data_IF_780443138458
#
_entry.id   IF_780443138458
#
_cell.length_a   1.000
_cell.length_b   1.000
_cell.length_c   1.000
_cell.angle_alpha   90.00
_cell.angle_beta   90.00
_cell.angle_gamma   90.00
#
_symmetry.space_group_name_H-M   'P 1'
#
loop_
_entity.id
_entity.type
_entity.pdbx_description
1 polymer ?
#
# COMPACT_ATOMS: atom_id res chain seq x y z
N UNK A 1 -12.67 20.75 14.85
CA UNK A 1 -12.01 19.14 15.11
C UNK A 1 -12.15 18.09 13.55
N UNK A 2 -11.40 17.93 12.92
CA UNK A 2 -11.57 17.04 11.31
C UNK A 2 -12.31 16.18 12.07
N UNK A 3 -13.01 15.40 11.26
CA UNK A 3 -13.59 13.64 11.84
C UNK A 3 -12.59 13.28 11.52
N UNK A 4 -12.33 11.87 12.00
CA UNK A 4 -11.83 10.38 11.69
C UNK A 4 -11.97 10.03 10.35
N UNK A 5 -12.97 10.08 9.46
CA UNK A 5 -13.33 9.91 8.48
C UNK A 5 -12.65 10.74 7.62
N UNK A 6 -12.71 11.85 7.15
CA UNK A 6 -12.05 12.70 6.44
C UNK A 6 -10.33 12.96 6.58
N UNK A 7 -10.15 12.60 7.85
CA UNK A 7 -8.67 12.34 7.83
C UNK A 7 -8.20 11.25 6.91
N UNK A 8 -8.57 10.07 7.09
CA UNK A 8 -8.95 8.88 6.49
C UNK A 8 -9.10 9.33 4.70
N UNK A 9 -9.66 9.92 4.36
CA UNK A 9 -10.33 10.25 3.06
C UNK A 9 -8.93 10.93 2.56
N UNK A 10 -8.00 11.71 3.51
CA UNK A 10 -7.06 12.72 2.74
C UNK A 10 -6.29 12.07 2.77
N UNK A 11 -5.77 11.06 3.77
CA UNK A 11 -4.64 10.55 4.28
C UNK A 11 -4.63 9.57 2.75
N UNK A 12 -5.40 8.87 2.59
CA UNK A 12 -5.61 7.58 1.48
C UNK A 12 -5.31 8.66 0.10
N UNK A 13 -5.79 9.97 -0.18
CA UNK A 13 -5.78 10.99 -1.20
C UNK A 13 -4.02 11.00 -1.33
N UNK A 14 -3.37 11.17 -0.36
CA UNK A 14 -1.91 11.60 -0.70
C UNK A 14 -1.27 10.14 -0.66
N UNK A 15 -1.76 9.30 -0.25
CA UNK A 15 -0.75 7.64 -0.32
C UNK A 15 -1.29 8.01 -2.12
N UNK A 16 -2.25 8.43 -2.87
CA UNK A 16 -2.67 7.51 -4.36
C UNK A 16 -1.50 9.18 -4.82
N UNK A 17 -1.47 9.97 -4.30
CA UNK A 17 -1.03 11.04 -5.16
C UNK A 17 1.03 11.14 -5.00
N UNK A 18 1.46 10.16 -3.77
CA UNK A 18 2.34 9.97 -3.48
C UNK A 18 3.03 8.95 -5.05
N UNK A 19 2.28 7.63 -4.74
CA UNK A 19 2.89 6.70 -5.66
C UNK A 19 2.31 7.12 -6.92
N UNK A 20 1.47 7.97 -7.50
CA UNK A 20 1.42 8.30 -8.73
C UNK A 20 2.91 9.60 -9.22
N UNK A 21 3.18 9.94 -8.24
CA UNK A 21 4.55 10.19 -8.87
C UNK A 21 5.98 9.90 -8.51
N UNK A 22 5.89 9.17 -7.50
CA UNK A 22 6.51 7.71 -7.55
C UNK A 22 6.98 7.38 -8.96
N UNK A 23 6.36 6.79 -10.08
CA UNK A 23 5.63 6.52 -11.23
C UNK A 23 5.94 7.16 -12.13
N UNK A 24 6.19 8.72 -11.88
CA UNK A 24 6.46 9.82 -12.52
C UNK A 24 4.82 9.75 -13.81
N UNK A 25 3.85 9.67 -13.24
CA UNK A 25 2.47 9.66 -13.64
C UNK A 25 2.00 11.03 -14.12
N UNK A 26 1.57 11.62 -15.25
CA UNK A 26 0.36 12.41 -15.14
C UNK A 26 -1.05 11.47 -14.45
N UNK A 27 -2.15 13.14 -14.38
CA UNK A 27 -3.84 11.97 -13.95
C UNK A 27 -3.80 11.35 -15.30
N UNK A 28 -3.62 11.38 -16.41
CA UNK A 28 -4.17 11.34 -17.88
C UNK A 28 -3.45 10.15 -18.27
N UNK A 29 -1.99 9.90 -18.05
CA UNK A 29 -1.76 8.58 -17.91
C UNK A 29 -1.61 7.55 -16.92
N UNK A 30 -1.71 7.86 -15.43
CA UNK A 30 -2.56 7.08 -14.88
C UNK A 30 -3.85 6.59 -15.30
N UNK A 31 -4.94 7.24 -15.89
CA UNK A 31 -6.28 7.25 -16.62
C UNK A 31 -5.91 6.05 -17.31
N UNK A 32 -5.38 6.60 -18.39
CA UNK A 32 -5.32 5.63 -19.28
C UNK A 32 -4.83 4.34 -18.80
N UNK A 33 -4.33 4.31 -17.94
CA UNK A 33 -3.28 2.79 -17.34
C UNK A 33 -4.97 1.87 -16.46
N UNK A 34 -5.83 2.58 -16.02
CA UNK A 34 -7.19 2.42 -15.49
C UNK A 34 -8.28 1.76 -17.20
N UNK A 35 -7.55 2.09 -18.17
CA UNK A 35 -8.22 1.63 -19.43
C UNK A 35 -9.66 2.75 -19.68
N UNK A 36 -9.15 3.88 -18.91
CA UNK A 36 -10.12 4.72 -18.85
C UNK A 36 -11.33 4.72 -18.34
N UNK A 37 -11.52 3.37 -17.03
CA UNK A 37 -12.21 3.24 -16.32
C UNK A 37 -12.48 4.41 -15.26
N UNK A 38 -11.31 5.19 -14.84
CA UNK A 38 -11.59 6.61 -14.01
C UNK A 38 -10.75 7.52 -14.45
N UNK A 39 -11.97 8.32 -14.72
CA UNK A 39 -11.27 9.65 -15.60
C UNK A 39 -10.43 10.45 -14.51
N UNK A 40 -9.45 11.51 -15.09
CA UNK A 40 -8.52 12.45 -14.78
C UNK A 40 -9.09 12.66 -13.47
N UNK A 41 -10.64 13.89 -13.77
CA UNK A 41 -10.92 14.50 -12.75
C UNK A 41 -11.29 13.85 -11.37
N UNK A 42 -11.87 12.16 -11.79
CA UNK A 42 -11.92 11.16 -10.60
C UNK A 42 -10.87 10.94 -10.05
N UNK A 43 -9.82 10.80 -10.85
CA UNK A 43 -8.82 10.41 -9.72
C UNK A 43 -8.30 11.64 -8.89
N UNK A 44 -8.03 12.62 -9.82
CA UNK A 44 -7.53 14.14 -8.89
C UNK A 44 -8.87 14.57 -7.55
N UNK A 45 -9.81 13.85 -7.87
CA UNK A 45 -10.74 13.97 -6.64
C UNK A 45 -10.50 13.09 -5.80
N UNK A 46 -9.65 11.89 -5.99
CA UNK A 46 -9.84 10.97 -4.86
C UNK A 46 -8.39 11.42 -4.09
N UNK A 47 -7.56 12.04 -5.04
CA UNK A 47 -6.24 12.79 -3.85
C UNK A 47 -6.09 13.98 -3.65
N UNK A 48 -7.36 14.56 -3.69
CA UNK A 48 -7.35 15.94 -2.81
C UNK A 48 -8.29 15.58 -1.75
N UNK A 49 -8.72 13.82 -1.33
CA UNK A 49 -9.71 14.12 -0.40
C UNK A 49 -11.13 14.37 -0.83
N UNK A 50 -11.78 15.03 -1.80
CA UNK A 50 -12.97 15.16 -2.33
C UNK A 50 -13.64 14.28 -2.31
N UNK A 51 -13.26 13.36 -2.85
CA UNK A 51 -13.96 11.93 -2.85
C UNK A 51 -13.27 10.50 -1.96
N UNK A 52 -14.35 9.78 -1.58
CA UNK A 52 -13.99 8.58 -1.45
C UNK A 52 -13.27 7.77 -1.90
N UNK A 53 -12.10 7.30 -1.70
CA UNK A 53 -11.53 5.93 -2.64
C UNK A 53 -12.03 4.83 -2.23
N UNK A 54 -13.07 4.19 -3.06
CA UNK A 54 -13.83 2.68 -2.81
C UNK A 54 -12.83 1.49 -2.95
N UNK A 55 -13.65 0.85 -2.41
CA UNK A 55 -12.75 -0.89 -2.96
C UNK A 55 -11.84 -1.25 -4.12
N UNK A 56 -13.45 -1.42 -4.96
CA UNK A 56 -12.77 -1.52 -6.03
C UNK A 56 -12.15 -0.50 -7.39
N UNK A 57 -12.43 0.57 -7.15
CA UNK A 57 -11.50 1.84 -7.26
C UNK A 57 -9.99 1.49 -6.91
N UNK A 58 -9.76 1.54 -5.88
CA UNK A 58 -8.45 0.99 -5.04
C UNK A 58 -7.89 -0.26 -5.68
N UNK A 59 -8.25 -1.30 -6.02
CA UNK A 59 -7.41 -2.26 -6.91
C UNK A 59 -7.47 -2.24 -8.14
N UNK A 60 -8.07 -1.07 -8.66
CA UNK A 60 -7.94 -0.70 -10.54
C UNK A 60 -6.81 0.02 -10.36
N UNK A 61 -6.51 1.10 -9.57
CA UNK A 61 -5.37 2.07 -8.85
C UNK A 61 -3.98 1.21 -8.53
N UNK A 62 -4.41 0.74 -8.17
CA UNK A 62 -2.54 -0.42 -7.67
C UNK A 62 -2.86 -1.44 -8.71
N UNK A 63 -3.10 -1.49 -9.06
CA UNK A 63 -2.86 -2.45 -10.15
C UNK A 63 -2.14 -1.46 -11.97
N UNK A 64 -3.19 -0.64 -11.96
CA UNK A 64 -2.11 0.37 -12.59
C UNK A 64 -1.25 1.17 -12.57
N UNK A 65 -0.93 1.23 -10.88
CA UNK A 65 0.44 1.66 -10.46
C UNK A 65 1.26 0.49 -10.51
N UNK A 66 1.16 -0.35 -10.10
CA UNK A 66 2.07 -1.20 -10.04
C UNK A 66 3.10 -1.61 -8.84
N UNK A 67 3.30 -0.98 -7.96
CA UNK A 67 3.98 -0.96 -7.37
C UNK A 67 3.90 -0.29 -5.69
N UNK A 68 2.04 -0.94 -5.74
CA UNK A 68 1.37 -0.46 -4.38
C UNK A 68 0.11 -1.17 -4.05
N UNK A 69 -0.23 -1.39 -3.00
CA UNK A 69 -1.04 -2.77 -2.79
C UNK A 69 -2.44 -1.56 -2.90
N UNK A 70 -4.05 -2.03 -3.09
CA UNK A 70 -5.15 -1.78 -2.60
C UNK A 70 -5.29 -1.23 -0.79
N UNK A 71 -4.99 -2.14 -0.53
CA UNK A 71 -4.43 -2.11 1.27
C UNK A 71 -3.95 -0.93 1.55
N UNK A 72 -2.55 -0.87 1.04
CA UNK A 72 -1.74 0.12 1.14
C UNK A 72 -1.96 1.88 0.83
N UNK A 73 -3.19 1.67 -0.40
CA UNK A 73 -3.78 2.68 -0.86
C UNK A 73 -4.63 3.32 0.01
N UNK A 74 -5.87 2.43 0.74
CA UNK A 74 -6.88 2.14 1.60
C UNK A 74 -6.38 2.39 3.12
N UNK A 75 -5.06 2.70 3.46
CA UNK A 75 -4.44 2.98 4.58
C UNK A 75 -4.88 1.86 5.56
N UNK A 76 -4.86 0.66 5.27
CA UNK A 76 -5.90 -0.84 6.02
C UNK A 76 -4.16 -1.26 6.46
N UNK A 77 -3.36 -0.81 6.13
CA UNK A 77 -2.04 -1.57 6.77
C UNK A 77 -1.23 -0.88 8.16
N UNK A 78 -2.27 0.40 8.33
CA UNK A 78 -1.64 1.45 9.33
C UNK A 78 -2.07 0.97 10.77
N UNK A 79 -2.65 -0.37 11.08
CA UNK A 79 -3.51 -0.43 11.93
C UNK A 79 -2.52 -1.16 12.74
N UNK A 80 -1.28 -1.07 13.13
CA UNK A 80 -0.35 -2.06 14.09
C UNK A 80 -0.72 -3.41 14.17
N UNK A 81 -1.07 -4.25 13.02
CA UNK A 81 -0.84 -5.74 14.00
C UNK A 81 1.07 -6.10 13.59
N UNK A 82 1.95 -5.16 13.12
CA UNK A 82 2.77 -5.61 13.34
C UNK A 82 3.60 -4.74 13.97
N UNK A 83 4.65 -4.96 14.83
CA UNK A 83 5.35 -4.11 15.46
C UNK A 83 7.01 -3.70 14.21
N UNK A 84 7.50 -2.98 15.03
CA UNK A 84 8.77 -1.99 14.77
C UNK A 84 9.24 -2.97 14.05
N UNK A 85 9.59 -3.91 15.04
CA UNK A 85 10.75 -4.99 15.27
C UNK A 85 10.32 -6.05 14.23
N UNK A 86 9.06 -6.30 13.84
CA UNK A 86 8.60 -7.44 12.94
C UNK A 86 8.75 -7.22 11.43
N UNK A 87 8.18 -5.42 11.36
CA UNK A 87 8.39 -4.84 10.04
C UNK A 87 10.06 -5.05 9.22
N UNK A 88 10.88 -4.70 10.26
CA UNK A 88 12.43 -4.86 10.23
C UNK A 88 12.52 -6.26 9.67
N UNK A 89 12.12 -6.90 10.41
CA UNK A 89 12.80 -8.56 9.91
C UNK A 89 11.83 -8.76 8.53
N UNK A 90 10.83 -8.24 8.78
CA UNK A 90 9.91 -8.63 6.97
C UNK A 90 10.71 -7.77 6.50
N UNK A 91 11.21 -6.64 6.10
CA UNK A 91 12.10 -6.23 5.56
C UNK A 91 13.14 -6.88 4.66
N UNK A 92 14.15 -7.11 6.04
CA UNK A 92 15.37 -7.82 5.78
C UNK A 92 14.99 -9.40 4.56
N UNK A 93 14.24 -9.72 5.27
CA UNK A 93 13.64 -11.40 4.79
C UNK A 93 13.39 -10.82 3.17
N UNK A 94 12.55 -10.19 2.96
CA UNK A 94 12.11 -9.63 1.78
C UNK A 94 13.30 -9.36 0.53
N UNK A 95 14.52 -8.85 1.64
CA UNK A 95 15.72 -8.23 0.94
C UNK A 95 16.85 -9.06 0.16
N UNK A 96 16.88 -10.04 0.75
CA UNK A 96 17.76 -11.29 0.88
C UNK A 96 17.06 -12.74 -0.26
N UNK A 97 18.35 -13.41 -0.85
CA UNK A 97 18.07 -13.96 -1.18
C UNK A 97 17.24 -15.47 -0.84
N UNK A 98 17.07 -16.39 -1.55
CA UNK A 98 16.65 -17.81 -1.24
C UNK A 98 17.36 -18.24 -0.07
N UNK A 99 19.03 -18.37 -0.34
CA UNK A 99 19.33 -18.94 0.85
C UNK A 99 19.25 -18.12 2.31
N UNK A 100 19.60 -17.04 2.38
CA UNK A 100 19.46 -16.20 3.44
C UNK A 100 18.28 -16.20 4.00
N UNK A 101 17.02 -16.53 3.06
CA UNK A 101 15.68 -16.49 3.61
C UNK A 101 15.43 -17.83 4.52
N UNK A 102 16.02 -19.06 4.15
CA UNK A 102 16.19 -20.31 4.93
C UNK A 102 17.07 -20.32 6.04
N UNK A 103 17.93 -19.19 5.96
CA UNK A 103 18.79 -19.16 7.34
C UNK A 103 18.03 -18.34 8.20
N UNK A 104 17.26 -17.04 7.90
CA UNK A 104 16.54 -16.61 8.72
C UNK A 104 15.55 -17.26 9.23
N UNK A 105 14.95 -17.85 8.60
CA UNK A 105 13.90 -19.29 9.34
C UNK A 105 14.60 -19.82 10.05
N UNK A 106 15.71 -20.68 9.86
CA UNK A 106 16.16 -21.77 10.29
C UNK A 106 17.01 -21.26 12.39
N UNK A 107 17.05 -19.73 12.26
CA UNK A 107 17.30 -19.50 13.06
C UNK A 107 16.19 -19.13 13.80
N UNK A 108 15.08 -18.35 13.13
CA UNK A 108 14.00 -18.14 14.53
C UNK A 108 13.00 -18.94 14.48
N UNK A 109 13.32 -20.20 13.65
CA UNK A 109 12.69 -21.86 14.55
C UNK A 109 13.41 -22.19 15.93
N UNK A 110 14.79 -21.74 15.18
CA UNK A 110 15.73 -22.91 16.75
C UNK A 110 15.16 -21.98 17.94
N UNK A 111 14.73 -20.48 17.79
CA UNK A 111 14.37 -19.70 19.18
C UNK A 111 13.22 -19.57 19.63
N UNK A 112 12.36 -20.57 18.82
CA UNK A 112 10.74 -19.98 18.96
C UNK A 112 10.19 -21.40 19.64
N UNK A 113 9.91 -20.82 21.12
CA UNK A 113 9.74 -22.34 22.24
C UNK A 113 8.31 -22.40 22.33
N UNK A 114 7.53 -22.30 21.09
CA UNK A 114 5.88 -22.79 21.04
C UNK A 114 6.43 -23.65 19.20
N UNK A 115 6.45 -24.92 19.04
CA UNK A 115 6.30 -25.50 18.22
C UNK A 115 5.25 -25.52 17.75
N UNK A 116 5.33 -25.38 15.69
CA UNK A 116 3.93 -25.56 14.92
C UNK A 116 3.53 -24.74 15.28
N UNK A 117 3.59 -23.07 15.15
CA UNK A 117 3.05 -22.00 14.84
C UNK A 117 3.45 -21.83 13.26
#
# INVERSE_FOLDING_TARGET
>A
MVPEAQDLTSKIGLRLREARHAEKLSLGALSDRTGGALSRSRISNYEQGIRRLGLEEARMLARALGTVSATYLLCLDDEGFLSEQELELLRCFRGTDERGRETVLGVAESQCDVPGL
#
